data_IF_976160626647
#
_entry.id   IF_976160626647
#
_cell.length_a   1.000
_cell.length_b   1.000
_cell.length_c   1.000
_cell.angle_alpha   90.00
_cell.angle_beta   90.00
_cell.angle_gamma   90.00
#
_symmetry.space_group_name_H-M   'P 1'
#
loop_
_entity.id
_entity.type
_entity.pdbx_description
1 polymer ?
#
# COMPACT_ATOMS: atom_id res chain seq x y z
N UNK A 1 20.98 -0.09 10.81
CA UNK A 1 20.13 0.58 9.82
C UNK A 1 19.42 0.11 9.83
N UNK A 2 18.28 0.88 10.32
CA UNK A 2 17.11 0.39 10.50
C UNK A 2 15.97 0.69 9.27
N UNK A 3 16.12 0.12 7.79
CA UNK A 3 15.40 0.30 6.75
C UNK A 3 13.82 -0.39 6.89
N UNK A 4 12.82 1.13 7.32
CA UNK A 4 11.42 0.28 6.96
C UNK A 4 11.21 -0.87 5.95
N UNK A 5 10.37 -1.33 6.02
CA UNK A 5 10.32 -1.92 4.50
C UNK A 5 9.66 -0.93 3.18
N UNK A 6 9.61 -0.68 2.24
CA UNK A 6 9.17 0.20 1.18
C UNK A 6 7.47 -0.05 1.14
N UNK A 7 6.66 0.36 0.63
CA UNK A 7 5.01 -0.05 0.66
C UNK A 7 5.64 0.60 -0.70
N UNK A 8 5.10 -0.07 -1.76
CA UNK A 8 4.53 0.09 -3.04
C UNK A 8 3.19 -0.02 -3.64
N UNK A 9 2.40 1.06 -3.67
CA UNK A 9 0.95 1.14 -4.12
C UNK A 9 1.12 1.37 -5.62
N UNK A 10 0.41 0.76 -6.21
CA UNK A 10 -0.43 0.87 -7.66
C UNK A 10 -1.36 1.94 -7.72
N UNK A 11 -1.04 3.02 -8.52
CA UNK A 11 -1.30 4.21 -8.48
C UNK A 11 -2.30 4.64 -10.15
N UNK A 12 -2.30 3.08 -11.06
CA UNK A 12 -2.93 3.15 -12.03
C UNK A 12 -4.71 3.10 -12.04
N UNK A 13 -5.42 4.57 -12.31
CA UNK A 13 -6.45 4.75 -12.55
C UNK A 13 -7.58 3.72 -11.94
N UNK A 14 -7.71 2.34 -12.76
CA UNK A 14 -8.45 1.56 -12.38
C UNK A 14 -8.24 1.06 -10.60
N UNK A 15 -7.25 0.95 -9.97
CA UNK A 15 -6.51 0.44 -8.47
C UNK A 15 -7.44 1.62 -7.72
N UNK A 16 -6.92 2.70 -8.09
CA UNK A 16 -7.00 3.98 -7.49
C UNK A 16 -8.60 4.23 -7.58
N UNK A 17 -9.77 4.05 -8.36
CA UNK A 17 -10.88 3.92 -8.39
C UNK A 17 -11.49 2.54 -7.15
N UNK A 18 -10.84 1.26 -7.45
CA UNK A 18 -10.83 0.66 -6.75
C UNK A 18 -11.09 0.35 -5.41
N UNK A 19 -10.53 1.55 -4.63
CA UNK A 19 -9.45 1.93 -3.27
C UNK A 19 -8.37 2.24 -2.99
N UNK A 20 -7.33 1.94 -3.64
CA UNK A 20 -6.15 2.10 -3.34
C UNK A 20 -5.69 3.69 -2.63
N UNK A 21 -7.00 4.56 -3.22
CA UNK A 21 -6.90 5.69 -2.18
C UNK A 21 -7.32 5.96 -1.34
N UNK A 22 -7.96 4.89 -0.91
CA UNK A 22 -8.42 4.74 0.58
C UNK A 22 -7.29 3.75 1.17
N UNK A 23 -6.33 3.14 1.38
CA UNK A 23 -5.50 2.44 1.32
C UNK A 23 -4.74 3.54 1.68
N UNK A 24 -4.11 4.70 0.20
CA UNK A 24 -3.24 5.29 0.84
C UNK A 24 -3.40 6.11 2.26
N UNK A 25 -4.36 6.41 1.84
CA UNK A 25 -4.77 7.57 3.04
C UNK A 25 -4.35 6.42 4.40
N UNK A 26 -5.22 5.58 4.73
CA UNK A 26 -4.93 5.14 6.15
C UNK A 26 -3.73 4.78 6.14
N UNK A 27 -2.67 4.55 5.31
CA UNK A 27 -1.16 4.27 5.34
C UNK A 27 -0.38 5.55 5.72
N UNK A 28 -0.61 6.59 5.46
CA UNK A 28 -0.54 7.86 5.75
C UNK A 28 -1.21 8.33 7.54
N UNK A 29 -2.14 8.26 7.48
CA UNK A 29 -2.70 8.17 8.79
C UNK A 29 -2.56 7.41 9.86
N UNK A 30 -1.91 6.17 9.81
CA UNK A 30 -1.34 5.23 10.91
C UNK A 30 0.11 5.42 10.87
N UNK A 31 0.78 6.33 9.51
CA UNK A 31 2.11 7.00 9.80
C UNK A 31 2.03 8.00 10.36
N UNK A 32 1.66 9.16 10.17
CA UNK A 32 0.93 10.18 10.57
C UNK A 32 1.27 10.09 12.20
N UNK A 33 0.02 9.75 12.59
CA UNK A 33 -0.18 9.39 14.37
C UNK A 33 0.94 8.94 15.07
N UNK A 34 2.21 7.84 14.14
CA UNK A 34 3.11 7.60 14.95
C UNK A 34 4.23 7.99 15.01
N UNK A 35 4.36 9.62 14.08
CA UNK A 35 5.44 10.34 13.73
C UNK A 35 6.66 9.15 13.21
N UNK A 36 6.29 8.46 12.27
CA UNK A 36 7.15 7.51 11.92
C UNK A 36 7.40 7.48 10.47
N UNK A 37 8.30 8.35 9.50
CA UNK A 37 7.72 8.13 8.25
C UNK A 37 8.03 7.28 7.49
N UNK A 38 7.49 6.18 7.14
CA UNK A 38 7.60 5.08 5.70
C UNK A 38 7.96 5.16 4.61
N UNK A 39 8.68 4.61 3.94
CA UNK A 39 9.04 4.83 2.35
C UNK A 39 8.06 4.35 1.83
N UNK A 40 6.76 5.32 1.39
CA UNK A 40 5.71 5.01 0.82
C UNK A 40 6.04 5.41 -0.90
N UNK A 41 6.48 4.65 -1.72
CA UNK A 41 7.06 4.35 -3.18
C UNK A 41 5.44 4.12 -4.22
N UNK A 42 5.37 5.22 -4.30
CA UNK A 42 3.82 5.14 -5.13
C UNK A 42 4.45 5.11 -6.66
N UNK A 43 4.59 3.63 -7.13
CA UNK A 43 4.63 3.75 -8.40
C UNK A 43 3.36 3.98 -9.26
N UNK A 44 3.29 4.31 -9.92
CA UNK A 44 2.78 4.64 -11.10
C UNK A 44 2.59 3.97 -12.63
N UNK A 45 3.38 2.65 -12.67
CA UNK A 45 3.92 2.08 -13.50
C UNK A 45 2.94 1.30 -14.01
N UNK A 46 2.42 1.62 -15.01
CA UNK A 46 1.18 0.94 -16.36
C UNK A 46 1.09 -0.47 -15.83
N UNK A 47 -0.40 -0.24 -15.51
CA UNK A 47 -1.18 -1.72 -15.26
C UNK A 47 -0.12 -2.86 -15.30
N UNK A 48 0.24 -3.82 -14.09
CA UNK A 48 0.71 -5.30 -14.09
C UNK A 48 -0.26 -6.06 -15.02
N UNK A 49 -1.27 -5.45 -15.65
CA UNK A 49 -2.03 -7.05 -16.02
C UNK A 49 -3.02 -7.58 -14.96
N UNK A 50 -2.36 -7.30 -13.75
CA UNK A 50 -3.41 -7.94 -12.99
C UNK A 50 -4.40 -6.88 -12.25
N UNK A 51 -4.48 -6.01 -13.23
CA UNK A 51 -5.82 -4.92 -12.92
C UNK A 51 -7.04 -5.57 -12.29
N UNK A 52 -7.22 -7.05 -12.78
CA UNK A 52 -8.69 -7.90 -12.47
C UNK A 52 -8.95 -8.18 -11.04
N UNK A 53 -7.61 -8.95 -10.57
CA UNK A 53 -7.42 -8.79 -9.14
C UNK A 53 -7.24 -7.66 -8.04
N UNK A 54 -6.74 -6.18 -8.96
CA UNK A 54 -6.22 -4.99 -7.87
C UNK A 54 -7.79 -4.43 -6.95
N UNK A 55 -6.95 -4.03 -6.18
CA UNK A 55 -6.17 -3.18 -5.43
C UNK A 55 -5.37 -3.84 -5.32
N UNK A 56 -3.72 -3.58 -5.67
CA UNK A 56 -2.87 -4.30 -5.34
C UNK A 56 -1.73 -3.67 -4.72
N UNK A 57 -0.70 -4.21 -3.35
CA UNK A 57 0.19 -3.33 -2.69
C UNK A 57 1.10 -4.32 -2.51
N UNK A 58 2.42 -3.70 -2.84
CA UNK A 58 3.27 -4.47 -2.58
C UNK A 58 4.35 -3.93 -0.99
N UNK A 59 4.29 -4.93 -0.07
CA UNK A 59 5.03 -4.53 0.94
C UNK A 59 6.51 -4.91 1.29
N UNK A 60 7.61 -4.45 1.22
CA UNK A 60 8.37 -5.22 1.43
C UNK A 60 9.29 -6.34 0.53
N UNK A 61 8.62 -5.86 -0.42
CA UNK A 61 8.98 -6.65 -2.04
C UNK A 61 7.87 -7.62 -1.92
N UNK A 62 6.63 -8.05 -1.16
CA UNK A 62 5.90 -9.10 -1.47
C UNK A 62 4.18 -8.02 -1.56
N UNK A 63 3.93 -9.28 -3.03
CA UNK A 63 2.65 -8.66 -3.59
C UNK A 63 1.24 -9.33 -3.05
N UNK A 64 0.73 -8.05 -2.53
CA UNK A 64 -0.71 -8.23 -1.65
C UNK A 64 -1.74 -7.91 -2.79
N UNK A 65 -2.75 -8.65 -3.34
CA UNK A 65 -3.62 -8.65 -3.81
C UNK A 65 -5.26 -8.44 -3.98
N UNK A 66 -6.41 -7.85 -3.82
CA UNK A 66 -7.45 -8.14 -3.51
C UNK A 66 -7.28 -7.09 -1.96
N UNK A 67 -6.30 -6.13 -1.84
CA UNK A 67 -5.72 -5.10 -0.60
C UNK A 67 -7.76 -3.86 -0.26
N UNK A 68 -8.13 -4.89 0.94
CA UNK A 68 -9.38 -3.66 1.39
C UNK A 68 -8.39 -3.19 2.42
N UNK A 69 -9.34 -1.92 2.93
CA UNK A 69 -8.55 -1.10 4.23
C UNK A 69 -8.70 -1.62 5.48
N UNK A 70 -9.36 -3.00 5.47
CA UNK A 70 -9.09 -3.46 6.86
C UNK A 70 -7.74 -4.65 6.69
N UNK A 71 -7.76 -5.28 5.48
CA UNK A 71 -5.99 -6.27 5.20
C UNK A 71 -4.67 -5.03 5.36
N UNK A 72 -4.74 -4.21 4.78
CA UNK A 72 -3.77 -3.10 4.63
C UNK A 72 -3.53 -2.93 6.26
N UNK A 73 -4.42 -1.99 6.78
CA UNK A 73 -4.53 -1.68 8.55
C UNK A 73 -3.64 -2.96 9.03
N UNK A 74 -3.90 -4.37 8.74
CA UNK A 74 -3.55 -5.70 9.28
C UNK A 74 -2.42 -5.89 8.95
N UNK A 75 -2.05 -5.26 7.69
CA UNK A 75 -0.80 -5.69 7.20
C UNK A 75 0.53 -4.49 8.03
N UNK A 76 0.08 -3.14 8.14
CA UNK A 76 0.74 -2.16 8.52
C UNK A 76 1.20 -2.51 10.07
N UNK A 77 0.04 -3.09 11.09
CA UNK A 77 0.69 -3.70 12.19
C UNK A 77 1.20 -4.80 11.94
N UNK A 78 1.20 -5.83 11.00
CA UNK A 78 2.20 -6.60 10.96
C UNK A 78 3.68 -6.45 11.00
N UNK A 79 3.92 -5.27 9.83
CA UNK A 79 5.07 -4.92 10.01
C UNK A 79 5.49 -3.68 10.39
N UNK A 80 4.67 -2.94 10.43
CA UNK A 80 5.28 -1.81 11.53
C UNK A 80 4.42 -1.53 13.04
N UNK A 81 4.62 -3.08 14.18
CA UNK A 81 4.30 -2.97 15.01
C UNK A 81 4.39 -1.32 16.17
#
# INVERSE_FOLDING_TARGET
MNKKPPIVICMGSSCFARGNNKNLRIIEEYFEKRGLPAEIEITGSCCEKNCSDGPNVVINGKTYSKVDTGVIMDLLKQYFP
#
